data_IF_345398458337
#
_entry.id   IF_345398458337
#
_cell.length_a   1.000
_cell.length_b   1.000
_cell.length_c   1.000
_cell.angle_alpha   90.00
_cell.angle_beta   90.00
_cell.angle_gamma   90.00
#
_symmetry.space_group_name_H-M   'P 1'
#
loop_
_entity.id
_entity.type
_entity.pdbx_description
1 polymer ?
#
# COMPACT_ATOMS: atom_id res chain seq x y z
N UNK A 1 -40.78 30.69 12.75
CA UNK A 1 -39.37 30.85 12.68
C UNK A 1 -39.36 29.86 11.41
N UNK A 2 -38.84 30.24 10.09
CA UNK A 2 -38.71 30.02 9.02
C UNK A 2 -36.90 29.93 9.03
N UNK A 3 -36.20 29.07 9.05
CA UNK A 3 -35.08 28.63 8.71
C UNK A 3 -34.47 28.67 7.45
N UNK A 4 -33.71 29.83 6.96
CA UNK A 4 -33.26 30.18 5.89
C UNK A 4 -31.97 29.06 5.73
N UNK A 5 -31.98 27.92 5.02
CA UNK A 5 -31.49 26.76 4.42
C UNK A 5 -30.34 27.88 3.57
N UNK A 6 -29.26 28.44 3.62
CA UNK A 6 -28.51 28.93 2.64
C UNK A 6 -27.78 28.29 1.63
N UNK A 7 -28.39 27.86 0.28
CA UNK A 7 -27.79 26.75 -0.77
C UNK A 7 -26.81 27.91 -0.92
N UNK A 8 -25.36 27.46 -0.42
CA UNK A 8 -23.92 27.79 -0.66
C UNK A 8 -23.52 26.69 -2.14
N UNK A 9 -24.15 27.33 -2.91
CA UNK A 9 -24.16 27.10 -4.26
C UNK A 9 -22.63 26.96 -4.35
N UNK A 10 -21.61 25.37 -4.14
CA UNK A 10 -20.44 24.72 -4.10
C UNK A 10 -20.26 25.52 -5.42
N UNK A 11 -18.99 26.41 -5.58
CA UNK A 11 -18.12 27.43 -6.50
C UNK A 11 -17.95 26.34 -7.41
N UNK A 12 -18.47 25.76 -8.74
CA UNK A 12 -17.57 25.22 -9.72
C UNK A 12 -16.31 24.72 -9.96
N UNK A 13 -15.64 24.83 -9.30
CA UNK A 13 -14.64 24.30 -9.63
C UNK A 13 -14.22 23.47 -8.56
N UNK A 14 -15.29 23.72 -7.34
CA UNK A 14 -15.50 22.53 -6.20
C UNK A 14 -16.02 21.44 -6.30
N UNK A 15 -16.91 21.67 -7.11
CA UNK A 15 -17.82 20.64 -7.95
C UNK A 15 -16.84 19.91 -8.74
N UNK A 16 -16.92 20.24 -10.18
CA UNK A 16 -15.31 19.66 -11.08
C UNK A 16 -14.40 18.86 -9.51
N UNK A 17 -13.77 19.39 -8.88
CA UNK A 17 -13.31 18.81 -8.19
C UNK A 17 -13.50 17.39 -7.32
N UNK A 18 -15.04 17.52 -6.79
CA UNK A 18 -15.41 16.13 -6.21
C UNK A 18 -15.64 15.07 -7.68
N UNK A 19 -16.31 15.38 -8.52
CA UNK A 19 -17.05 14.68 -9.54
C UNK A 19 -15.65 14.20 -9.92
N UNK A 20 -14.31 14.78 -10.22
CA UNK A 20 -12.80 14.43 -10.44
C UNK A 20 -12.27 13.26 -9.65
N UNK A 21 -12.39 13.23 -8.34
CA UNK A 21 -12.42 12.93 -7.07
C UNK A 21 -13.02 11.40 -7.37
N UNK A 22 -14.27 11.81 -7.31
CA UNK A 22 -14.95 10.45 -7.71
C UNK A 22 -14.59 9.55 -8.50
N UNK A 23 -14.21 10.10 -9.91
CA UNK A 23 -13.22 9.27 -11.38
C UNK A 23 -12.11 8.52 -10.82
N UNK A 24 -11.42 9.24 -10.56
CA UNK A 24 -10.04 9.35 -10.37
C UNK A 24 -9.60 8.14 -9.12
N UNK A 25 -11.01 7.93 -8.08
CA UNK A 25 -10.81 7.55 -6.76
C UNK A 25 -9.53 8.12 -5.67
N UNK A 26 -8.47 9.30 -6.48
CA UNK A 26 -8.09 10.16 -5.49
C UNK A 26 -7.93 11.93 -6.00
N UNK A 27 -7.39 12.79 -5.86
CA UNK A 27 -7.92 14.37 -5.90
C UNK A 27 -6.77 14.57 -6.66
N UNK A 28 -7.43 15.35 -7.54
CA UNK A 28 -6.36 16.23 -8.42
C UNK A 28 -5.19 16.29 -8.22
N UNK A 29 -4.94 17.59 -7.27
CA UNK A 29 -3.94 17.79 -6.55
C UNK A 29 -2.57 16.65 -6.56
N UNK A 30 -3.59 15.74 -5.27
CA UNK A 30 -2.28 14.27 -5.19
C UNK A 30 -1.98 13.48 -6.75
N UNK A 31 -2.80 13.79 -7.56
CA UNK A 31 -2.68 12.99 -9.02
C UNK A 31 -1.53 13.52 -9.50
N UNK A 32 -1.39 15.70 -9.20
CA UNK A 32 -0.46 16.01 -9.98
C UNK A 32 0.78 16.13 -9.48
N UNK A 33 0.99 16.29 -8.09
CA UNK A 33 2.14 16.05 -7.64
C UNK A 33 2.67 14.78 -7.54
N UNK A 34 2.26 13.66 -7.74
CA UNK A 34 2.65 12.20 -7.75
C UNK A 34 3.00 12.05 -8.99
N UNK A 35 2.49 12.46 -10.40
CA UNK A 35 2.43 12.92 -11.55
C UNK A 35 4.25 13.49 -11.66
N UNK A 36 3.98 14.89 -11.31
CA UNK A 36 4.90 15.36 -11.32
C UNK A 36 6.42 15.06 -11.05
N UNK A 37 6.38 14.25 -9.57
CA UNK A 37 7.56 13.48 -9.17
C UNK A 37 7.75 12.17 -9.41
N UNK A 38 7.05 11.39 -10.31
CA UNK A 38 7.32 10.13 -10.99
C UNK A 38 7.57 10.30 -12.11
N UNK A 39 6.62 11.38 -13.37
CA UNK A 39 7.29 11.39 -14.74
C UNK A 39 8.28 12.71 -15.12
N UNK A 40 8.52 13.63 -14.46
CA UNK A 40 9.53 14.50 -14.85
C UNK A 40 10.38 14.54 -13.93
N UNK A 41 10.59 14.43 -12.59
CA UNK A 41 11.98 13.96 -11.87
C UNK A 41 12.10 12.33 -11.43
N UNK A 42 11.44 11.47 -12.22
CA UNK A 42 11.74 10.13 -12.67
C UNK A 42 11.46 9.51 -11.31
N UNK A 43 11.31 10.00 -9.76
CA UNK A 43 11.01 9.28 -8.89
C UNK A 43 10.37 8.18 -8.79
N UNK A 44 10.46 6.92 -9.14
CA UNK A 44 9.60 5.88 -9.44
C UNK A 44 9.30 5.94 -10.56
N UNK A 45 9.93 6.00 -11.71
CA UNK A 45 9.82 6.67 -12.77
C UNK A 45 8.86 5.23 -13.56
N UNK A 46 10.10 3.89 -13.11
CA UNK A 46 9.94 2.94 -14.21
C UNK A 46 8.47 2.30 -13.78
N UNK A 47 7.67 2.77 -12.82
CA UNK A 47 6.54 2.03 -12.02
C UNK A 47 5.07 2.37 -12.64
N UNK A 48 4.00 1.80 -13.01
CA UNK A 48 3.44 1.72 -14.07
C UNK A 48 1.76 2.68 -13.08
N UNK A 49 2.29 1.81 -11.97
CA UNK A 49 0.98 2.79 -11.50
C UNK A 49 1.54 3.97 -10.64
N UNK A 50 0.41 4.95 -9.98
CA UNK A 50 0.87 6.44 -9.56
C UNK A 50 1.25 5.79 -7.91
N UNK A 51 2.62 6.26 -7.67
CA UNK A 51 3.16 6.18 -6.08
C UNK A 51 3.10 7.34 -5.76
N UNK A 52 2.98 7.56 -4.48
CA UNK A 52 2.62 8.87 -3.43
C UNK A 52 4.49 9.46 -3.45
N UNK A 53 4.72 10.87 -3.66
CA UNK A 53 5.56 11.32 -4.05
C UNK A 53 7.09 11.32 -2.90
N UNK A 54 6.02 11.22 -1.47
CA UNK A 54 6.68 10.67 -0.57
C UNK A 54 7.31 8.99 -0.23
N UNK A 55 6.84 8.29 -1.17
CA UNK A 55 6.99 6.99 -1.11
C UNK A 55 8.06 6.49 -2.18
N UNK A 56 8.76 5.18 -1.81
CA UNK A 56 9.70 4.50 -2.67
C UNK A 56 9.73 3.05 -3.40
N UNK A 57 9.80 3.07 -4.28
CA UNK A 57 9.69 1.37 -4.43
C UNK A 57 10.50 1.07 -5.75
N UNK A 58 11.41 -0.03 -5.03
CA UNK A 58 12.64 -0.23 -5.54
C UNK A 58 12.39 -1.74 -6.15
N UNK A 59 13.56 -2.56 -6.61
CA UNK A 59 13.75 -3.72 -6.83
C UNK A 59 13.20 -3.83 -8.46
N UNK A 60 14.01 -5.24 -8.98
CA UNK A 60 13.76 -5.66 -10.58
C UNK A 60 12.56 -6.56 -10.31
N UNK A 61 12.16 -6.97 -9.05
CA UNK A 61 11.25 -8.32 -9.53
C UNK A 61 9.57 -7.62 -9.52
N UNK A 62 9.25 -8.44 -9.74
CA UNK A 62 7.44 -7.78 -10.35
C UNK A 62 6.47 -7.84 -9.50
N UNK A 63 6.01 -6.77 -9.82
CA UNK A 63 5.15 -6.25 -8.47
C UNK A 63 3.48 -6.41 -9.45
N UNK A 64 2.78 -7.22 -9.10
CA UNK A 64 1.32 -7.46 -9.44
C UNK A 64 0.25 -7.08 -8.13
N UNK A 65 -0.42 -6.12 -8.84
CA UNK A 65 -1.45 -5.52 -8.19
C UNK A 65 -2.66 -5.84 -8.82
N UNK A 66 -4.06 -6.51 -7.08
CA UNK A 66 -5.44 -6.55 -7.61
C UNK A 66 -5.93 -5.15 -8.00
N UNK A 67 -7.17 -5.63 -8.23
CA UNK A 67 -8.09 -3.87 -8.24
C UNK A 67 -7.97 -3.22 -7.57
N UNK A 68 -8.29 -1.68 -7.18
CA UNK A 68 -7.85 -0.93 -6.33
C UNK A 68 -6.53 -0.58 -5.98
N UNK A 69 -5.86 -1.83 -5.88
CA UNK A 69 -4.50 -1.41 -4.66
C UNK A 69 -3.77 -0.43 -4.77
N UNK A 70 -3.61 -0.14 -6.50
CA UNK A 70 -2.82 1.39 -6.85
C UNK A 70 -3.22 2.52 -6.36
N UNK A 71 -4.23 2.20 -5.68
CA UNK A 71 -5.04 3.90 -4.89
C UNK A 71 -4.50 3.80 -3.32
N UNK A 72 -4.00 3.03 -2.97
CA UNK A 72 -2.80 2.78 -1.57
C UNK A 72 -1.74 3.43 -1.67
N UNK A 73 -0.84 3.01 -2.89
CA UNK A 73 0.32 3.26 -3.65
C UNK A 73 -0.10 5.10 -4.16
N UNK A 74 -0.72 5.20 -4.24
CA UNK A 74 -0.87 7.10 -4.93
C UNK A 74 -1.12 7.57 -3.36
N UNK A 75 -1.63 7.49 -2.66
CA UNK A 75 -2.18 8.26 -1.24
C UNK A 75 -1.49 8.10 -0.33
N UNK A 76 -0.60 6.84 0.29
CA UNK A 76 0.08 6.02 1.12
C UNK A 76 1.39 7.33 1.16
N UNK A 77 1.91 7.68 1.80
CA UNK A 77 3.06 8.87 2.22
C UNK A 77 3.95 7.87 2.79
N UNK A 78 5.25 8.25 2.22
CA UNK A 78 6.20 7.66 3.29
C UNK A 78 6.62 5.69 3.59
N UNK A 79 5.74 5.09 2.12
CA UNK A 79 5.85 3.78 2.20
C UNK A 79 7.45 3.10 1.23
N UNK A 80 7.35 2.40 1.94
CA UNK A 80 9.28 1.85 1.07
C UNK A 80 8.50 0.56 0.78
N UNK A 81 8.51 0.02 -1.06
CA UNK A 81 8.17 -1.29 -1.02
C UNK A 81 9.94 -1.68 -2.14
N UNK A 82 10.28 -2.80 -1.77
CA UNK A 82 11.37 -3.35 -2.60
C UNK A 82 10.49 -4.76 -2.71
N UNK A 83 10.88 -4.85 -4.18
CA UNK A 83 10.23 -5.88 -4.90
C UNK A 83 11.46 -6.84 -5.02
N UNK A 84 12.26 -7.20 -4.84
CA UNK A 84 13.95 -7.70 -5.52
C UNK A 84 13.59 -9.75 -5.63
N UNK A 85 12.27 -10.09 -4.78
CA UNK A 85 11.88 -11.35 -5.03
C UNK A 85 10.67 -11.36 -5.51
N UNK A 86 9.69 -10.36 -5.60
CA UNK A 86 8.21 -10.01 -5.92
C UNK A 86 7.57 -9.66 -4.79
N UNK A 87 6.76 -9.27 -4.99
CA UNK A 87 5.23 -8.72 -4.17
C UNK A 87 4.07 -9.00 -5.03
N UNK A 88 2.77 -9.44 -4.33
CA UNK A 88 1.72 -9.82 -4.95
C UNK A 88 0.94 -9.48 -3.99
N UNK A 89 -0.20 -9.00 -4.78
CA UNK A 89 -1.00 -7.70 -3.54
C UNK A 89 -2.65 -8.44 -4.49
N UNK A 90 -3.50 -9.06 -3.67
CA UNK A 90 -4.68 -9.28 -4.21
C UNK A 90 -6.21 -7.76 -3.85
N UNK A 91 -6.94 -8.12 -4.78
CA UNK A 91 -8.16 -7.23 -4.79
C UNK A 91 -8.49 -6.48 -3.48
N UNK A 92 -8.89 -5.27 -3.66
CA UNK A 92 -9.03 -4.09 -3.10
C UNK A 92 -8.44 -4.49 -1.49
N UNK A 93 -7.48 -4.80 -1.16
CA UNK A 93 -6.35 -4.32 -0.07
C UNK A 93 -5.75 -3.50 -0.25
N UNK A 94 -5.99 -2.83 0.50
CA UNK A 94 -5.51 -1.33 1.10
C UNK A 94 -4.41 -0.92 1.95
N UNK A 95 -3.76 -0.01 2.41
CA UNK A 95 -2.38 -0.14 3.48
C UNK A 95 -2.13 1.11 3.61
N UNK A 96 -1.94 1.67 5.00
CA UNK A 96 -1.99 3.07 5.80
C UNK A 96 -0.44 3.49 4.91
N UNK A 97 0.11 4.85 5.43
CA UNK A 97 1.32 5.49 5.67
C UNK A 97 2.23 5.11 6.32
N UNK A 98 3.43 5.17 5.64
CA UNK A 98 4.44 4.02 6.49
C UNK A 98 4.48 3.16 6.10
N UNK A 99 3.97 2.32 5.08
CA UNK A 99 4.10 0.77 5.50
C UNK A 99 5.51 0.56 4.70
N UNK A 100 6.13 -0.56 5.05
CA UNK A 100 7.55 -1.34 4.66
C UNK A 100 6.88 -2.60 3.82
N UNK A 101 7.29 -3.39 2.73
CA UNK A 101 6.89 -4.41 1.98
C UNK A 101 8.65 -4.56 1.31
N UNK A 102 8.93 -5.76 2.27
CA UNK A 102 10.62 -5.75 2.07
C UNK A 102 10.61 -7.34 1.38
N UNK A 103 10.48 -7.81 0.15
CA UNK A 103 10.41 -9.01 0.16
C UNK A 103 12.10 -9.67 -0.69
N UNK A 104 13.04 -9.35 -0.15
CA UNK A 104 14.18 -9.43 -0.16
C UNK A 104 15.12 -9.59 0.61
N UNK A 105 16.23 -9.89 1.35
CA UNK A 105 17.05 -9.68 2.56
C UNK A 105 18.52 -9.58 1.28
N UNK A 106 19.82 -8.99 2.04
CA UNK A 106 20.80 -9.18 1.38
C UNK A 106 21.39 -10.74 1.58
N UNK A 107 22.12 -11.24 1.01
CA UNK A 107 22.79 -12.37 1.54
C UNK A 107 23.84 -11.86 2.40
N UNK A 108 23.93 -13.28 3.65
CA UNK A 108 24.49 -13.03 5.08
C UNK A 108 26.54 -12.71 4.61
N UNK A 109 26.40 -13.53 3.41
CA UNK A 109 27.58 -14.06 3.34
C UNK A 109 28.54 -12.56 2.25
N UNK A 110 27.48 -12.08 1.46
CA UNK A 110 27.64 -10.79 0.70
C UNK A 110 26.63 -9.66 0.25
N UNK A 111 26.73 -8.76 1.05
CA UNK A 111 25.75 -7.79 1.26
C UNK A 111 25.75 -7.14 -0.03
N UNK A 112 26.48 -7.47 -1.15
CA UNK A 112 25.95 -6.73 -2.47
C UNK A 112 24.91 -7.10 -3.40
N UNK A 113 24.81 -8.74 -3.03
CA UNK A 113 23.96 -9.41 -3.59
C UNK A 113 22.63 -9.82 -3.06
N UNK A 114 21.17 -9.85 -3.17
CA UNK A 114 20.01 -10.46 -2.60
C UNK A 114 20.02 -11.65 -2.79
N UNK A 115 19.79 -12.04 -1.21
CA UNK A 115 18.89 -13.81 -1.11
C UNK A 115 17.83 -13.90 -1.76
N UNK A 116 18.00 -15.15 -3.00
CA UNK A 116 16.79 -15.66 -3.75
C UNK A 116 15.71 -15.88 -2.47
N UNK A 117 14.74 -15.73 -2.66
CA UNK A 117 13.57 -16.67 -2.31
C UNK A 117 12.06 -16.10 -3.13
N UNK A 118 11.22 -16.38 -2.01
CA UNK A 118 9.47 -16.55 -2.34
C UNK A 118 8.82 -14.97 -2.53
N UNK A 119 8.53 -14.75 -3.60
CA UNK A 119 7.60 -13.48 -3.33
C UNK A 119 6.61 -13.33 -2.40
N UNK A 120 6.22 -11.62 -1.63
CA UNK A 120 5.46 -11.84 -0.55
C UNK A 120 4.30 -11.57 -1.71
N UNK A 121 3.42 -12.70 -0.80
CA UNK A 121 1.84 -12.50 -1.13
C UNK A 121 1.03 -11.80 -0.04
N UNK A 122 -0.03 -11.13 -0.44
CA UNK A 122 -0.85 -10.77 0.32
C UNK A 122 -2.23 -10.63 -0.06
N UNK A 123 -3.05 -11.59 0.41
CA UNK A 123 -4.39 -11.70 -0.14
C UNK A 123 -5.71 -10.39 -0.82
N UNK A 124 -6.29 -10.87 -0.87
CA UNK A 124 -7.42 -9.68 -1.09
C UNK A 124 -8.11 -9.17 -0.17
N UNK A 125 -8.86 -7.94 0.05
CA UNK A 125 -9.48 -7.03 1.14
C UNK A 125 -8.72 -7.36 2.54
N UNK A 126 -7.37 -7.17 2.82
CA UNK A 126 -6.68 -6.58 3.68
C UNK A 126 -6.68 -5.48 3.67
N UNK A 127 -6.00 -5.27 5.40
CA UNK A 127 -5.83 -3.95 5.79
C UNK A 127 -4.71 -3.85 6.64
N UNK A 128 -3.51 -3.55 5.97
CA UNK A 128 -2.37 -2.91 6.64
C UNK A 128 -2.28 -1.82 6.73
N UNK A 129 -2.12 -1.64 8.40
CA UNK A 129 -2.13 -0.14 9.17
C UNK A 129 -0.50 0.22 8.92
N UNK A 130 -1.07 1.61 9.66
CA UNK A 130 0.59 2.82 9.22
C UNK A 130 1.70 2.43 9.62
N UNK A 131 2.69 2.39 9.35
CA UNK A 131 3.99 1.81 9.74
C UNK A 131 4.22 -0.06 10.06
N UNK A 132 2.94 -0.72 9.38
CA UNK A 132 3.34 -1.97 9.57
C UNK A 132 4.99 -2.38 8.38
N UNK A 133 5.45 -3.11 8.93
CA UNK A 133 6.70 -4.02 7.90
C UNK A 133 5.89 -5.60 7.77
N UNK A 134 6.02 -5.77 6.85
CA UNK A 134 5.74 -7.24 6.08
C UNK A 134 7.18 -7.83 5.40
N UNK A 135 7.73 -8.72 6.10
CA UNK A 135 9.33 -9.24 5.42
C UNK A 135 8.86 -11.01 4.42
N UNK A 136 10.20 -10.66 4.23
CA UNK A 136 10.75 -11.38 3.10
C UNK A 136 9.83 -12.89 3.06
N UNK A 137 9.04 -13.34 2.04
CA UNK A 137 8.51 -14.25 1.46
C UNK A 137 7.44 -14.91 2.42
N UNK A 138 7.46 -13.60 3.12
CA UNK A 138 5.11 -13.43 4.00
C UNK A 138 4.60 -13.92 2.85
N UNK A 139 3.29 -15.12 3.87
CA UNK A 139 2.25 -14.96 2.65
C UNK A 139 0.73 -14.88 4.35
N UNK A 140 -0.09 -13.37 3.47
CA UNK A 140 -1.28 -13.39 4.36
C UNK A 140 -2.48 -13.92 3.39
N UNK A 141 -3.08 -14.57 4.11
CA UNK A 141 -4.33 -15.17 3.28
C UNK A 141 -5.45 -13.68 2.99
N UNK A 142 -6.50 -14.02 2.37
CA UNK A 142 -7.42 -12.98 2.32
C UNK A 142 -8.20 -12.57 3.43
N UNK A 143 -8.77 -11.23 4.05
CA UNK A 143 -9.48 -10.77 4.87
C UNK A 143 -8.61 -10.18 6.12
N UNK A 144 -7.24 -10.28 5.71
CA UNK A 144 -6.41 -10.00 7.29
C UNK A 144 -5.91 -8.78 7.55
N UNK A 145 -6.39 -8.32 8.70
CA UNK A 145 -5.49 -7.43 9.02
C UNK A 145 -4.37 -6.73 9.89
N UNK A 146 -3.55 -5.88 9.85
CA UNK A 146 -1.88 -6.17 10.10
C UNK A 146 -2.10 -4.62 11.12
N UNK A 147 -2.10 -4.30 12.29
CA UNK A 147 -1.97 -3.49 13.23
C UNK A 147 -1.17 -2.49 12.89
N UNK A 148 -1.14 -1.20 12.93
CA UNK A 148 -0.18 -0.50 12.63
C UNK A 148 0.95 -0.55 13.49
N UNK A 149 2.14 -0.20 12.74
CA UNK A 149 3.32 -0.79 13.60
C UNK A 149 3.71 -1.92 13.82
N UNK A 150 2.96 -2.99 13.38
CA UNK A 150 3.17 -4.74 13.50
C UNK A 150 3.93 -5.22 12.41
N UNK A 151 5.33 -5.91 12.76
CA UNK A 151 6.63 -6.89 12.24
C UNK A 151 5.48 -8.13 11.85
N UNK A 152 5.61 -8.20 10.39
CA UNK A 152 4.85 -9.70 10.24
C UNK A 152 6.24 -10.54 9.44
N UNK A 153 6.69 -11.71 10.17
CA UNK A 153 7.24 -12.40 9.99
C UNK A 153 7.47 -13.89 9.29
N UNK A 154 6.32 -13.75 9.63
CA UNK A 154 5.82 -15.31 8.88
C UNK A 154 4.29 -15.18 8.49
N UNK A 155 4.05 -16.25 7.78
CA UNK A 155 2.61 -17.08 7.00
C UNK A 155 1.57 -16.12 8.28
N UNK A 156 0.27 -16.20 7.59
CA UNK A 156 -0.92 -16.37 8.37
C UNK A 156 -2.03 -16.48 7.66
N UNK A 157 -3.03 -17.28 8.06
CA UNK A 157 -4.43 -17.68 7.33
C UNK A 157 -5.15 -16.57 6.82
N UNK A 158 -6.32 -16.85 6.28
CA UNK A 158 -7.00 -15.56 5.46
C UNK A 158 -8.05 -15.61 7.77
N UNK A 159 -8.69 -13.96 7.38
CA UNK A 159 -9.22 -13.17 8.53
C UNK A 159 -8.29 -13.47 10.26
N UNK A 160 -6.83 -13.25 9.72
CA UNK A 160 -6.21 -13.12 10.76
C UNK A 160 -6.05 -11.48 11.20
N UNK A 161 -6.20 -11.53 12.38
CA UNK A 161 -5.79 -9.86 13.24
C UNK A 161 -4.39 -10.32 13.68
N UNK A 162 -3.84 -9.06 13.36
CA UNK A 162 -2.24 -9.25 13.41
C UNK A 162 -1.38 -7.73 14.27
N UNK A 163 -1.09 -8.26 15.53
CA UNK A 163 -0.56 -7.28 16.06
C UNK A 163 0.66 -7.53 16.76
N UNK A 164 1.62 -6.70 16.80
CA UNK A 164 3.04 -6.30 17.64
C UNK A 164 4.36 -6.88 17.03
N UNK A 165 5.12 -6.82 17.44
CA UNK A 165 6.85 -7.20 17.13
C UNK A 165 7.54 -8.10 17.72
N UNK A 166 7.59 -9.36 17.27
CA UNK A 166 6.92 -10.11 16.11
C UNK A 166 5.36 -10.32 15.82
N UNK A 167 4.89 -10.01 14.65
CA UNK A 167 3.29 -9.92 15.01
C UNK A 167 2.83 -11.09 15.00
N UNK A 168 1.66 -11.32 15.84
CA UNK A 168 0.98 -12.37 16.36
C UNK A 168 -0.52 -12.04 16.09
N UNK A 169 -1.11 -13.37 15.84
CA UNK A 169 -2.86 -13.25 15.73
C UNK A 169 -3.57 -13.06 17.00
N UNK A 170 -4.17 -12.28 17.11
CA UNK A 170 -5.13 -11.71 18.18
C UNK A 170 -5.94 -12.42 18.00
N UNK A 171 -6.83 -12.93 17.18
CA UNK A 171 -8.26 -13.39 16.69
C UNK A 171 -8.30 -14.66 16.99
N UNK A 172 -8.62 -15.43 17.89
CA UNK A 172 -8.79 -17.07 17.92
C UNK A 172 -9.03 -17.23 16.90
N UNK A 173 -8.52 -17.93 16.03
CA UNK A 173 -9.36 -19.21 15.17
C UNK A 173 -10.40 -19.61 15.58
N UNK A 174 -11.81 -19.83 15.07
CA UNK A 174 -12.89 -20.40 15.52
C UNK A 174 -12.44 -21.47 14.46
N UNK A 175 -12.32 -22.72 15.17
CA UNK A 175 -12.02 -24.10 14.86
C UNK A 175 -13.62 -24.58 13.96
#
# INVERSE_FOLDING_TARGET
>A
MKRNFVNHLLHPTIAARIILRKWLGISISTWTINFIFQRILRQNGDIAFQVHFTSKVLGTGQIKLGRNVWKSFALSGGCYVQSGNGVIIGDDTIFGPGVKIISANHDPNNHMTWKIGPPIKIGSRCWIGANAVILPGVELGDDCIVGAGAVVTKHFTHQSVLVGIPARSVRKQIS
#
